data_IF_342977774404
#
_entry.id   IF_342977774404
#
_cell.length_a   1.000
_cell.length_b   1.000
_cell.length_c   1.000
_cell.angle_alpha   90.00
_cell.angle_beta   90.00
_cell.angle_gamma   90.00
#
_symmetry.space_group_name_H-M   'P 1'
#
loop_
_entity.id
_entity.type
_entity.pdbx_description
1 polymer ?
#
# COMPACT_ATOMS: atom_id res chain seq x y z
N UNK A 1 -31.75 42.42 27.44
CA UNK A 1 -32.24 43.24 26.17
C UNK A 1 -31.89 41.77 25.79
N UNK A 2 -32.84 40.75 25.48
CA UNK A 2 -34.11 40.59 24.27
C UNK A 2 -33.26 40.84 22.47
N UNK A 3 -33.49 39.91 21.65
CA UNK A 3 -34.87 39.00 21.71
C UNK A 3 -34.11 38.36 20.42
N UNK A 4 -34.25 36.75 20.43
CA UNK A 4 -34.90 35.98 19.17
C UNK A 4 -35.08 36.22 17.54
N UNK A 5 -34.47 34.80 17.29
CA UNK A 5 -35.38 34.30 16.58
C UNK A 5 -35.35 32.96 16.22
N UNK A 6 -37.04 32.68 16.34
CA UNK A 6 -36.92 31.48 16.39
C UNK A 6 -38.09 30.91 15.03
N UNK A 7 -37.67 29.52 14.79
CA UNK A 7 -38.73 28.82 13.96
C UNK A 7 -38.17 27.85 12.71
N UNK A 8 -38.26 26.50 12.34
CA UNK A 8 -39.37 25.74 12.47
C UNK A 8 -38.90 24.33 12.45
N UNK A 9 -39.84 23.76 13.41
CA UNK A 9 -39.80 22.19 13.86
C UNK A 9 -40.06 21.38 12.28
N UNK A 10 -39.66 20.06 12.60
CA UNK A 10 -40.31 19.05 12.34
C UNK A 10 -39.89 17.56 13.23
N UNK A 11 -40.43 16.96 13.91
CA UNK A 11 -41.06 15.71 14.83
C UNK A 11 -40.64 14.50 13.79
N UNK A 12 -40.24 13.45 13.74
CA UNK A 12 -40.72 12.47 13.85
C UNK A 12 -39.86 11.31 14.91
N UNK A 13 -41.25 11.37 15.52
CA UNK A 13 -40.75 10.14 16.67
C UNK A 13 -40.70 8.40 15.82
N UNK A 14 -39.66 7.73 16.51
CA UNK A 14 -39.66 6.17 15.95
C UNK A 14 -38.69 5.60 17.08
N UNK A 15 -39.32 5.17 18.52
CA UNK A 15 -38.49 4.93 19.18
C UNK A 15 -38.44 3.09 19.05
N UNK A 16 -37.12 2.74 19.15
CA UNK A 16 -37.07 1.32 19.37
C UNK A 16 -35.58 0.81 19.73
N UNK A 17 -35.05 0.63 21.11
CA UNK A 17 -34.04 -0.64 20.73
C UNK A 17 -32.98 -0.21 21.03
N UNK A 18 -32.44 0.33 22.67
CA UNK A 18 -31.11 -0.36 22.94
C UNK A 18 -29.71 0.23 23.11
N UNK A 19 -28.60 0.49 23.13
CA UNK A 19 -27.13 0.50 23.87
C UNK A 19 -26.48 -0.22 22.49
N UNK A 20 -25.55 1.00 22.16
CA UNK A 20 -24.28 0.98 23.14
C UNK A 20 -23.61 2.84 22.84
N UNK A 21 -23.01 2.95 23.65
CA UNK A 21 -22.25 4.14 24.25
C UNK A 21 -21.34 4.14 22.75
N UNK A 22 -21.63 5.24 21.98
CA UNK A 22 -20.43 5.51 20.64
C UNK A 22 -19.90 6.80 21.46
N UNK A 23 -18.73 6.53 22.20
CA UNK A 23 -17.94 7.67 22.35
C UNK A 23 -17.34 8.38 21.37
N UNK A 24 -17.64 9.35 20.55
CA UNK A 24 -16.86 10.06 19.68
C UNK A 24 -15.44 10.37 20.54
N UNK A 25 -14.44 9.45 19.76
CA UNK A 25 -13.13 10.02 19.97
C UNK A 25 -12.85 11.37 19.41
N UNK A 26 -12.50 12.11 20.05
CA UNK A 26 -11.65 13.61 19.66
C UNK A 26 -10.57 13.62 19.25
N UNK A 27 -10.41 13.03 17.64
CA UNK A 27 -9.61 13.39 17.02
C UNK A 27 -8.31 13.95 17.10
N UNK A 28 -8.21 14.83 18.06
CA UNK A 28 -6.78 15.65 18.43
C UNK A 28 -6.36 15.53 19.75
N UNK A 29 -7.16 14.15 20.33
CA UNK A 29 -6.36 13.18 21.67
C UNK A 29 -5.47 12.44 21.39
N UNK A 30 -5.24 11.79 20.23
CA UNK A 30 -4.57 10.67 19.83
C UNK A 30 -3.25 11.60 19.37
N UNK A 31 -2.59 12.73 19.22
CA UNK A 31 -0.99 13.11 19.46
C UNK A 31 -0.45 12.95 20.59
N UNK A 32 -0.22 11.64 21.02
CA UNK A 32 1.02 11.67 22.00
C UNK A 32 1.98 10.89 21.17
N UNK A 33 3.19 11.36 20.69
CA UNK A 33 3.90 10.97 19.95
C UNK A 33 5.06 9.73 20.71
N UNK A 34 4.80 8.99 20.69
CA UNK A 34 4.87 7.04 21.51
C UNK A 34 4.54 6.13 21.34
N UNK A 35 3.10 6.43 20.30
CA UNK A 35 2.30 4.60 19.88
C UNK A 35 2.75 4.22 18.77
N UNK A 36 3.13 2.92 18.73
CA UNK A 36 3.45 2.43 17.72
C UNK A 36 2.34 2.96 17.06
N UNK A 37 2.78 2.93 14.75
CA UNK A 37 1.60 3.77 13.93
C UNK A 37 0.80 2.14 13.26
N UNK A 38 1.45 0.60 14.47
CA UNK A 38 0.63 -0.44 13.75
C UNK A 38 -0.26 -0.84 15.11
N UNK A 39 -1.31 -1.21 14.69
CA UNK A 39 -2.12 -2.37 15.29
C UNK A 39 -2.38 -3.86 14.80
N UNK A 40 -2.25 -4.73 15.54
CA UNK A 40 -2.59 -5.94 15.30
C UNK A 40 -3.88 -6.23 15.72
N UNK A 41 -4.79 -7.46 14.96
CA UNK A 41 -5.20 -8.40 15.43
C UNK A 41 -4.73 -9.90 14.73
N UNK A 42 -6.14 -10.96 14.93
CA UNK A 42 -5.74 -12.16 15.06
C UNK A 42 -5.65 -12.72 12.77
N UNK A 43 -5.66 -11.14 12.39
CA UNK A 43 -5.60 -11.93 11.09
C UNK A 43 -5.43 -10.71 9.93
N UNK A 44 -4.97 -10.03 10.38
CA UNK A 44 -4.15 -8.83 9.54
C UNK A 44 -3.65 -7.90 10.67
N UNK A 45 -3.79 -6.30 10.28
CA UNK A 45 -3.13 -4.89 10.68
C UNK A 45 -3.68 -3.78 10.73
N UNK A 46 -3.59 -2.80 11.20
CA UNK A 46 -3.72 -1.43 10.91
C UNK A 46 -3.07 -0.65 10.79
N UNK A 47 -2.44 0.52 9.58
CA UNK A 47 -1.43 1.24 9.98
C UNK A 47 -2.61 2.77 10.79
N UNK A 48 -1.91 3.29 11.20
CA UNK A 48 -2.24 4.82 11.82
C UNK A 48 -1.52 5.63 11.88
N UNK A 49 -1.11 6.82 10.82
CA UNK A 49 -0.48 7.44 11.09
C UNK A 49 -0.77 9.17 10.90
N UNK A 50 -0.82 10.27 11.67
CA UNK A 50 -1.10 11.30 11.44
C UNK A 50 -2.94 11.70 11.13
N UNK A 51 -3.06 11.84 9.79
CA UNK A 51 -4.32 11.84 9.45
C UNK A 51 -4.83 10.31 8.28
N UNK A 52 -3.91 9.41 7.99
CA UNK A 52 -4.05 8.04 7.22
C UNK A 52 -4.56 7.12 7.80
N UNK A 53 -5.40 6.41 7.73
CA UNK A 53 -5.51 4.87 8.01
C UNK A 53 -5.62 3.95 6.96
N UNK A 54 -4.86 2.69 7.26
CA UNK A 54 -5.19 1.36 6.39
C UNK A 54 -5.34 0.31 7.05
N UNK A 55 -6.35 -0.38 6.45
CA UNK A 55 -6.36 -2.23 7.10
C UNK A 55 -6.00 -2.97 5.97
N UNK A 56 -5.20 -3.87 6.56
CA UNK A 56 -5.11 -5.07 5.58
C UNK A 56 -4.63 -6.38 6.38
N UNK A 57 -5.07 -7.24 5.68
CA UNK A 57 -5.53 -8.93 5.93
C UNK A 57 -4.45 -9.39 5.19
N UNK A 58 -3.69 -10.10 6.49
CA UNK A 58 -2.50 -11.41 6.30
C UNK A 58 -2.84 -12.15 5.12
N UNK A 59 -3.90 -12.37 5.07
CA UNK A 59 -4.31 -13.42 4.22
C UNK A 59 -4.52 -12.84 2.57
N UNK A 60 -4.62 -11.78 2.77
CA UNK A 60 -5.19 -11.09 1.20
C UNK A 60 -3.82 -10.10 0.85
N UNK A 61 -2.58 -10.41 1.59
CA UNK A 61 -1.00 -9.97 1.35
C UNK A 61 -0.98 -10.59 0.09
N UNK A 62 -0.61 -10.31 -1.46
CA UNK A 62 -0.27 -10.97 -2.36
C UNK A 62 1.42 -11.17 -2.69
N UNK A 63 2.19 -10.29 -2.62
CA UNK A 63 3.40 -9.56 -2.58
C UNK A 63 3.80 -8.52 -1.75
N UNK A 64 5.13 -8.79 -1.38
CA UNK A 64 5.79 -7.87 -0.23
C UNK A 64 7.20 -8.00 -0.70
N UNK A 65 7.24 -6.10 -1.17
CA UNK A 65 8.79 -5.81 -2.02
C UNK A 65 8.98 -4.71 -0.97
N UNK A 66 10.58 -4.20 -1.18
CA UNK A 66 11.46 -3.69 -0.18
C UNK A 66 12.23 -2.84 -0.86
N UNK A 67 12.63 -2.01 -0.59
CA UNK A 67 13.09 -0.93 -1.42
C UNK A 67 14.51 -0.11 -0.36
N UNK A 68 15.30 0.10 -0.92
CA UNK A 68 16.70 1.22 -0.40
C UNK A 68 16.46 2.75 -1.19
N UNK A 69 15.86 3.61 -0.77
CA UNK A 69 16.11 4.93 -1.15
C UNK A 69 17.32 5.37 -0.68
N UNK A 70 17.96 6.07 -2.11
CA UNK A 70 19.07 7.18 -2.01
C UNK A 70 18.42 8.68 -1.75
N UNK A 71 18.13 9.17 -0.65
CA UNK A 71 17.99 10.52 -0.33
C UNK A 71 18.79 11.80 -0.39
N UNK A 72 19.83 11.70 -0.95
CA UNK A 72 20.87 12.07 -1.47
C UNK A 72 22.20 12.03 -0.33
N UNK A 73 21.54 12.33 0.41
CA UNK A 73 22.34 12.42 2.11
C UNK A 73 22.23 11.69 2.90
N UNK A 74 21.18 10.82 2.96
CA UNK A 74 20.18 9.42 3.95
C UNK A 74 20.13 8.59 2.86
N UNK A 75 19.88 7.23 3.19
CA UNK A 75 19.38 5.91 2.93
C UNK A 75 18.04 5.71 3.51
N UNK A 76 17.14 5.46 2.73
CA UNK A 76 15.28 5.20 3.63
C UNK A 76 14.80 3.49 2.92
N UNK A 77 14.61 2.58 3.91
CA UNK A 77 14.06 1.54 3.96
C UNK A 77 12.60 2.08 3.58
N UNK A 78 11.76 1.67 2.50
CA UNK A 78 10.72 1.54 2.41
C UNK A 78 9.88 0.41 1.86
N UNK A 79 8.60 0.24 2.09
CA UNK A 79 8.13 -1.62 1.88
C UNK A 79 6.95 -1.35 1.06
N UNK A 80 6.34 -1.99 0.23
CA UNK A 80 5.26 -1.72 -0.50
C UNK A 80 4.37 -3.33 -0.15
N UNK A 81 3.12 -3.11 0.55
CA UNK A 81 2.41 -4.25 0.60
C UNK A 81 1.54 -4.64 -0.38
N UNK A 82 1.26 -5.48 -1.26
CA UNK A 82 -0.12 -5.74 -2.13
C UNK A 82 -0.84 -6.35 -1.58
N UNK A 83 -1.76 -5.80 -1.24
CA UNK A 83 -2.78 -6.48 -0.79
C UNK A 83 -4.49 -6.84 -1.88
N UNK A 84 -4.92 -7.44 -2.07
CA UNK A 84 -6.37 -7.33 -2.78
C UNK A 84 -5.95 -6.77 -3.82
N UNK A 85 -6.76 -5.13 -4.50
CA UNK A 85 -6.34 -4.59 -5.34
C UNK A 85 -5.17 -2.73 -4.87
N UNK A 86 -4.64 -3.31 -3.68
CA UNK A 86 -4.82 -2.11 -3.48
C UNK A 86 -2.51 -2.55 -2.79
N UNK A 87 -2.20 -0.85 -2.76
CA UNK A 87 -1.02 -1.16 -2.51
C UNK A 87 -0.31 -0.47 -0.94
N UNK A 88 -0.37 -0.99 0.01
CA UNK A 88 0.23 -0.23 0.90
C UNK A 88 1.45 0.01 0.98
N UNK A 89 2.07 1.60 0.79
CA UNK A 89 3.48 2.10 0.99
C UNK A 89 3.80 2.74 2.22
N UNK A 90 4.43 1.77 3.19
CA UNK A 90 5.66 2.18 4.40
C UNK A 90 6.59 2.48 4.32
N UNK A 91 7.09 2.90 5.37
CA UNK A 91 8.74 3.44 5.40
C UNK A 91 9.11 3.08 6.57
N UNK A 92 10.61 2.97 7.38
CA UNK A 92 11.28 2.39 8.50
C UNK A 92 11.29 3.65 9.64
N UNK A 93 10.82 4.39 9.26
CA UNK A 93 10.85 5.83 9.64
C UNK A 93 9.17 5.73 10.64
N UNK A 94 8.18 4.91 10.02
CA UNK A 94 6.98 4.95 11.55
C UNK A 94 7.47 4.24 12.29
N UNK A 95 6.93 4.98 13.55
CA UNK A 95 6.82 4.39 14.74
C UNK A 95 6.25 2.56 15.14
N UNK A 96 7.28 1.84 15.52
CA UNK A 96 6.80 0.02 15.59
C UNK A 96 7.30 -0.43 14.72
N UNK A 97 8.18 0.14 13.42
CA UNK A 97 8.32 -0.40 12.50
C UNK A 97 9.04 -1.99 12.87
N UNK A 98 10.02 -1.76 13.73
CA UNK A 98 11.10 -3.49 14.22
C UNK A 98 9.84 -4.47 14.79
N UNK A 99 8.87 -4.00 15.51
CA UNK A 99 7.54 -4.82 16.08
C UNK A 99 6.76 -4.98 14.81
N UNK A 100 6.62 -4.41 13.38
CA UNK A 100 5.73 -4.72 12.03
C UNK A 100 7.08 -5.80 11.53
N UNK A 101 8.29 -5.96 11.48
CA UNK A 101 9.16 -6.78 11.06
C UNK A 101 8.71 -8.04 11.88
N UNK A 102 9.36 -8.22 13.17
CA UNK A 102 9.22 -8.80 13.67
C UNK A 102 7.50 -10.05 13.37
N UNK A 103 6.53 -9.27 13.67
CA UNK A 103 5.23 -9.80 13.37
C UNK A 103 5.20 -10.10 11.72
N UNK A 104 5.68 -9.90 10.85
CA UNK A 104 6.09 -9.96 9.34
C UNK A 104 6.66 -11.41 9.08
N UNK A 105 7.60 -11.41 9.92
CA UNK A 105 8.73 -13.02 9.86
C UNK A 105 7.30 -14.20 10.79
N UNK A 106 6.91 -13.46 11.49
CA UNK A 106 6.12 -14.31 12.18
C UNK A 106 5.05 -15.09 11.49
N UNK A 107 4.36 -14.11 10.29
CA UNK A 107 3.19 -14.63 9.69
C UNK A 107 3.80 -15.06 8.33
N UNK A 108 4.87 -14.70 7.96
CA UNK A 108 5.50 -15.45 6.72
C UNK A 108 7.16 -15.76 6.50
N UNK A 109 7.10 -17.06 6.99
CA UNK A 109 8.39 -17.69 7.72
C UNK A 109 9.10 -18.10 6.16
N UNK A 110 8.27 -17.83 5.39
CA UNK A 110 9.77 -18.03 3.75
C UNK A 110 10.18 -16.63 3.24
N UNK A 111 10.16 -15.74 4.01
CA UNK A 111 10.50 -14.51 4.04
C UNK A 111 11.71 -14.81 4.75
N UNK A 112 13.11 -14.44 3.74
CA UNK A 112 14.59 -14.55 3.94
C UNK A 112 14.91 -13.42 5.24
N UNK A 113 15.22 -13.98 6.05
CA UNK A 113 15.65 -13.62 7.24
C UNK A 113 17.00 -12.34 7.25
N UNK A 114 17.62 -12.89 6.73
CA UNK A 114 18.87 -11.56 5.98
C UNK A 114 18.61 -10.53 4.88
N UNK A 115 17.25 -10.36 4.05
CA UNK A 115 16.77 -9.44 3.58
C UNK A 115 16.88 -8.21 3.56
N UNK A 116 16.90 -7.97 4.80
CA UNK A 116 17.14 -6.07 5.30
C UNK A 116 19.10 -5.96 5.06
N UNK A 117 19.57 -6.81 5.31
CA UNK A 117 21.06 -6.80 5.14
C UNK A 117 21.41 -6.53 3.49
N UNK A 118 20.50 -7.40 2.69
CA UNK A 118 20.63 -7.40 1.47
C UNK A 118 20.12 -6.04 0.74
N UNK A 119 19.19 -5.46 1.58
CA UNK A 119 18.37 -4.48 0.82
C UNK A 119 19.41 -2.97 0.81
N UNK A 120 20.15 -3.33 1.95
CA UNK A 120 20.97 -2.40 2.57
C UNK A 120 22.39 -2.26 1.74
N UNK A 121 23.00 -3.19 1.08
CA UNK A 121 23.92 -3.11 -0.13
C UNK A 121 23.23 -2.65 -1.96
N UNK A 122 23.95 -2.20 -2.24
CA UNK A 122 25.20 -1.33 -2.02
C UNK A 122 24.99 0.06 -0.90
N UNK A 123 26.10 0.21 -0.79
CA UNK A 123 25.90 1.86 0.02
C UNK A 123 25.80 2.98 -1.41
N UNK A 124 24.70 3.62 -0.75
CA UNK A 124 24.47 4.83 -2.16
C UNK A 124 24.03 4.76 -3.26
N UNK A 125 22.89 3.27 -3.15
CA UNK A 125 22.38 2.99 -4.86
C UNK A 125 20.98 2.23 -4.07
N UNK A 126 20.23 2.99 -4.85
CA UNK A 126 18.84 2.26 -4.96
C UNK A 126 18.60 0.96 -5.48
N UNK A 127 18.08 0.46 -4.13
CA UNK A 127 18.25 -1.69 -4.48
C UNK A 127 16.78 -1.32 -4.02
N UNK A 128 16.00 -2.82 -4.33
CA UNK A 128 14.98 -3.20 -4.74
C UNK A 128 15.11 -4.75 -4.77
N UNK A 129 13.82 -5.38 -3.82
CA UNK A 129 13.63 -6.62 -3.50
C UNK A 129 12.02 -6.99 -3.46
N UNK A 130 12.10 -7.95 -4.24
CA UNK A 130 10.38 -8.89 -4.09
C UNK A 130 11.13 -9.91 -2.67
N UNK A 131 10.35 -9.89 -1.13
CA UNK A 131 10.98 -10.83 -0.25
C UNK A 131 9.83 -11.43 -0.26
N UNK A 132 8.72 -11.04 -0.74
CA UNK A 132 7.12 -12.08 -0.97
C UNK A 132 6.53 -12.14 -2.13
N UNK A 133 6.07 -13.13 -2.46
CA UNK A 133 5.52 -13.06 -3.68
C UNK A 133 4.14 -14.81 -3.73
N UNK A 134 3.29 -14.23 -3.39
CA UNK A 134 2.35 -15.49 -3.63
C UNK A 134 1.90 -16.18 -5.38
N UNK A 135 2.05 -15.09 -6.07
CA UNK A 135 1.90 -15.05 -7.64
C UNK A 135 3.47 -14.89 -8.06
N UNK A 136 3.66 -15.57 -9.25
CA UNK A 136 4.95 -15.20 -10.37
C UNK A 136 4.79 -14.18 -11.16
N UNK A 137 3.73 -13.56 -10.80
CA UNK A 137 3.89 -11.93 -11.32
C UNK A 137 3.74 -11.45 -10.65
N UNK A 138 5.08 -10.41 -10.89
CA UNK A 138 5.50 -8.79 -10.34
C UNK A 138 4.64 -7.67 -10.56
N UNK A 139 4.07 -7.14 -9.49
CA UNK A 139 3.23 -5.86 -9.79
C UNK A 139 4.17 -4.74 -8.97
N UNK A 140 4.64 -3.49 -9.82
CA UNK A 140 4.98 -2.41 -9.96
C UNK A 140 4.07 -1.18 -9.87
N UNK A 141 4.07 -0.46 -8.82
CA UNK A 141 3.28 0.87 -8.79
C UNK A 141 4.18 2.24 -8.45
N UNK A 142 3.65 3.01 -8.09
CA UNK A 142 3.94 4.30 -8.10
C UNK A 142 5.51 4.97 -8.64
N UNK A 143 5.84 5.15 -7.99
CA UNK A 143 7.85 5.66 -8.26
C UNK A 143 8.84 4.93 -9.36
N UNK A 144 8.16 3.15 -8.86
CA UNK A 144 8.84 1.93 -9.33
C UNK A 144 8.83 1.89 -10.81
N UNK A 145 6.94 1.83 -10.86
CA UNK A 145 6.58 1.75 -12.46
C UNK A 145 7.23 3.16 -13.01
N UNK A 146 7.56 4.35 -12.57
CA UNK A 146 7.61 4.97 -13.10
C UNK A 146 9.08 4.95 -13.92
N UNK A 147 10.04 4.50 -12.99
CA UNK A 147 11.23 4.28 -13.15
C UNK A 147 11.51 3.58 -13.90
N UNK A 148 10.74 2.06 -13.77
CA UNK A 148 10.76 1.16 -14.65
C UNK A 148 10.11 1.16 -16.23
N UNK A 149 8.95 2.01 -16.58
CA UNK A 149 8.54 2.48 -17.87
C UNK A 149 9.91 3.16 -18.73
N UNK A 150 10.87 4.00 -17.85
CA UNK A 150 11.98 4.89 -18.41
C UNK A 150 12.83 3.47 -19.00
N UNK A 151 13.04 2.33 -18.45
CA UNK A 151 13.65 1.27 -18.96
C UNK A 151 13.25 0.30 -20.40
N UNK A 152 11.81 0.41 -20.65
CA UNK A 152 10.81 -0.57 -20.93
C UNK A 152 10.67 -0.07 -22.35
N UNK A 153 10.64 -0.84 -23.30
CA UNK A 153 10.06 -0.65 -24.76
C UNK A 153 8.66 -0.67 -24.80
N UNK A 154 7.92 0.49 -25.22
CA UNK A 154 6.48 -0.22 -25.67
C UNK A 154 6.03 -1.15 -26.83
N UNK A 155 5.50 -2.05 -26.58
CA UNK A 155 5.50 -2.85 -28.23
C UNK A 155 3.75 -3.00 -28.71
N UNK A 156 2.97 -2.64 -27.97
CA UNK A 156 1.62 -2.01 -28.26
C UNK A 156 1.05 -2.08 -27.32
N UNK A 157 -0.74 -2.38 -27.39
CA UNK A 157 -1.53 -2.53 -26.27
C UNK A 157 -3.15 -2.61 -26.50
N UNK A 158 -4.39 -3.16 -25.82
CA UNK A 158 -5.10 -3.38 -26.00
C UNK A 158 -6.51 -2.19 -26.05
N UNK A 159 -7.78 -2.92 -26.46
CA UNK A 159 -8.93 -2.14 -25.95
C UNK A 159 -9.34 -1.74 -24.37
N UNK A 160 -8.89 -2.92 -23.65
CA UNK A 160 -8.97 -1.87 -22.13
C UNK A 160 -7.64 -1.28 -21.83
N UNK A 161 -7.10 -0.55 -22.67
CA UNK A 161 -6.42 0.58 -22.16
C UNK A 161 -5.21 -0.05 -21.30
N UNK A 162 -4.77 -1.54 -21.93
CA UNK A 162 -3.33 -2.00 -21.16
C UNK A 162 -2.37 -1.48 -22.05
N UNK A 163 -1.26 -1.36 -21.41
CA UNK A 163 0.33 -0.61 -22.24
C UNK A 163 1.00 -1.69 -22.43
N UNK A 164 1.44 -2.67 -23.58
CA UNK A 164 2.17 -3.94 -23.34
C UNK A 164 3.77 -3.18 -23.74
N UNK A 165 4.64 -3.77 -22.99
CA UNK A 165 6.17 -3.53 -22.92
C UNK A 165 6.82 -4.59 -22.99
N UNK A 166 8.12 -4.61 -23.68
CA UNK A 166 9.13 -5.76 -23.45
C UNK A 166 10.18 -5.02 -22.98
N UNK A 167 10.81 -5.67 -21.90
CA UNK A 167 12.29 -5.48 -21.29
C UNK A 167 13.75 -6.02 -22.04
N UNK A 168 14.88 -5.19 -22.05
CA UNK A 168 16.13 -5.67 -22.57
C UNK A 168 16.63 -7.12 -22.62
N UNK A 169 16.15 -7.79 -21.13
CA UNK A 169 16.39 -9.09 -21.39
C UNK A 169 14.94 -9.79 -21.58
N UNK A 170 13.97 -9.56 -22.22
CA UNK A 170 12.84 -10.67 -22.82
C UNK A 170 11.94 -10.21 -22.00
N UNK A 171 11.85 -10.01 -20.84
CA UNK A 171 10.41 -10.27 -19.89
C UNK A 171 9.46 -8.97 -20.38
N UNK A 172 7.93 -9.56 -20.14
CA UNK A 172 6.92 -9.23 -20.91
C UNK A 172 6.47 -7.71 -19.38
N UNK A 173 6.21 -6.91 -19.66
CA UNK A 173 5.39 -6.46 -18.53
C UNK A 173 4.33 -5.72 -18.73
N UNK A 174 3.01 -5.12 -18.59
CA UNK A 174 1.65 -4.58 -19.04
C UNK A 174 1.25 -3.38 -17.90
N UNK A 175 1.14 -2.62 -18.52
CA UNK A 175 0.99 -1.01 -17.65
C UNK A 175 -0.37 -1.53 -17.77
N UNK A 176 -1.39 -1.40 -16.45
CA UNK A 176 -2.85 -1.26 -16.65
C UNK A 176 -3.74 -0.60 -15.45
N UNK A 177 -4.65 -0.20 -15.60
CA UNK A 177 -5.55 1.05 -14.54
C UNK A 177 -6.46 -0.03 -13.56
N UNK A 178 -6.31 -0.73 -12.96
CA UNK A 178 -7.10 -1.44 -11.82
C UNK A 178 -8.50 -0.26 -11.22
N UNK A 179 -9.48 -0.91 -11.82
CA UNK A 179 -10.82 0.06 -11.50
C UNK A 179 -11.19 1.00 -12.60
N UNK A 180 -10.61 0.83 -14.12
CA UNK A 180 -10.79 1.64 -15.20
C UNK A 180 -12.24 2.18 -15.39
N UNK A 181 -13.23 1.26 -14.76
CA UNK A 181 -14.87 1.32 -14.99
C UNK A 181 -15.01 2.65 -14.53
N UNK A 182 -14.09 3.61 -14.28
CA UNK A 182 -14.46 5.07 -13.76
C UNK A 182 -13.90 6.05 -14.34
N UNK A 183 -13.72 5.66 -15.86
CA UNK A 183 -12.82 6.77 -16.78
C UNK A 183 -11.43 7.15 -15.97
N UNK A 184 -10.79 6.30 -16.22
CA UNK A 184 -9.31 6.40 -16.25
C UNK A 184 -8.41 7.00 -15.06
N UNK A 185 -9.43 7.09 -13.39
CA UNK A 185 -9.07 7.43 -12.71
C UNK A 185 -8.14 6.59 -11.32
N UNK A 186 -8.00 5.26 -11.80
CA UNK A 186 -7.11 4.07 -11.15
C UNK A 186 -5.64 4.47 -10.97
N UNK A 187 -4.57 4.40 -10.31
CA UNK A 187 -2.86 4.35 -10.26
C UNK A 187 -2.96 3.30 -10.85
N UNK A 188 -1.96 3.91 -12.18
CA UNK A 188 -1.31 2.74 -13.00
C UNK A 188 -0.93 1.48 -12.01
N UNK A 189 -0.69 0.44 -12.48
CA UNK A 189 0.02 -0.76 -12.36
C UNK A 189 0.65 -1.37 -13.27
N UNK A 190 2.16 -1.86 -13.26
CA UNK A 190 3.28 -2.40 -14.11
C UNK A 190 3.41 -3.77 -13.68
N UNK A 191 2.65 -4.96 -14.23
CA UNK A 191 2.82 -6.20 -13.81
C UNK A 191 3.56 -6.95 -14.54
N UNK A 192 4.43 -8.06 -14.73
CA UNK A 192 5.39 -8.83 -15.39
C UNK A 192 4.86 -9.59 -15.23
N UNK A 193 4.58 -10.07 -16.68
CA UNK A 193 3.71 -11.76 -16.95
C UNK A 193 4.59 -12.11 -17.52
N UNK A 194 4.25 -13.88 -18.22
CA UNK A 194 4.98 -14.86 -18.75
C UNK A 194 4.85 -14.54 -20.56
N UNK A 195 3.54 -13.95 -19.99
CA UNK A 195 2.87 -13.90 -21.95
C UNK A 195 1.94 -12.73 -21.99
N UNK A 196 1.82 -12.33 -23.18
CA UNK A 196 0.39 -11.18 -23.49
C UNK A 196 -0.83 -11.70 -23.92
N UNK A 197 -2.01 -11.52 -23.46
CA UNK A 197 -2.92 -12.13 -23.37
C UNK A 197 -3.31 -12.43 -24.85
N UNK A 198 -2.88 -12.24 -25.61
CA UNK A 198 -2.73 -12.00 -26.81
C UNK A 198 -2.42 -13.04 -27.86
N UNK A 199 -1.04 -13.05 -27.18
CA UNK A 199 -0.06 -14.12 -28.03
C UNK A 199 -0.15 -15.72 -27.69
#
# INVERSE_FOLDING_TARGET
MLKWLKGTLSRIAGSFGNKQNRTLLDPTKLINSESSAFRYDSDGFTVIYKEFSSEVKWSAVSQISVFKLDLITIDRIDMDIVHEDMVLSISEDLPGWAEFLEKLHETFPEIPKDWYIDICLPAFATNFSVIYNRSPDIVLTGRRLELKLETLVNVGGDSDWNVYYLDSDGSKWIKSYPDSGYHGGGLPILTKVAQFPDE
#
